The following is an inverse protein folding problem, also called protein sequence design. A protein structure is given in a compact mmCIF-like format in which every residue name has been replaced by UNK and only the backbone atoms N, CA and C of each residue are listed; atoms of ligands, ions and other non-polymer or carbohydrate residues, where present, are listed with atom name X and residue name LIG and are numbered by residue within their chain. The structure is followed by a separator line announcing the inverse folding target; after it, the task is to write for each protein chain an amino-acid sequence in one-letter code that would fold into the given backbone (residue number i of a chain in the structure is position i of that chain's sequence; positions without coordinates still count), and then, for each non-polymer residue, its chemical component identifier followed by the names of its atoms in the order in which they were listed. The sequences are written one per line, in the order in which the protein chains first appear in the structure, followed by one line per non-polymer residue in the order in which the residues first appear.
data_IF_960063911397
#
_entry.id   IF_960063911397
#
_cell.length_a   1.000
_cell.length_b   1.000
_cell.length_c   1.000
_cell.angle_alpha   90.00
_cell.angle_beta   90.00
_cell.angle_gamma   90.00
#
_symmetry.space_group_name_H-M   'P 1'
#
loop_
_entity.id
_entity.type
_entity.pdbx_description
1 polymer ?
#
# COMPACT_ATOMS: atom_id res chain seq x y z
N UNK A 1 -13.86 36.33 -43.89
CA UNK A 1 -14.50 35.54 -43.47
C UNK A 1 -14.37 34.03 -43.71
N UNK A 2 -12.94 33.76 -44.43
CA UNK A 2 -12.16 31.93 -44.23
C UNK A 2 -11.82 31.80 -42.41
N UNK A 3 -11.33 32.84 -42.02
CA UNK A 3 -10.82 32.36 -40.68
C UNK A 3 -11.47 31.90 -39.93
N UNK A 4 -13.31 32.42 -39.55
CA UNK A 4 -13.93 31.72 -38.37
C UNK A 4 -14.21 30.20 -38.69
N UNK A 5 -14.06 30.04 -39.55
CA UNK A 5 -14.61 28.60 -40.40
C UNK A 5 -13.78 27.48 -39.97
N UNK A 6 -12.49 27.80 -40.05
CA UNK A 6 -10.78 27.07 -39.98
C UNK A 6 -11.33 26.98 -37.97
N UNK A 7 -11.75 27.92 -37.30
CA UNK A 7 -11.71 27.84 -35.89
C UNK A 7 -12.18 26.68 -35.29
N UNK A 8 -13.98 27.03 -35.96
CA UNK A 8 -14.88 25.69 -35.63
C UNK A 8 -14.69 24.75 -35.83
N UNK A 9 -13.74 24.22 -37.02
CA UNK A 9 -13.80 22.93 -37.28
C UNK A 9 -12.58 22.63 -36.24
N UNK A 10 -11.43 23.05 -36.16
CA UNK A 10 -9.93 22.54 -34.92
C UNK A 10 -11.32 22.22 -33.50
N UNK A 11 -12.57 23.32 -33.00
CA UNK A 11 -13.23 22.52 -31.94
C UNK A 11 -13.93 21.21 -32.25
N UNK A 12 -14.92 21.16 -33.30
CA UNK A 12 -15.42 19.90 -33.38
C UNK A 12 -14.37 18.63 -33.31
N UNK A 13 -13.33 18.55 -33.37
CA UNK A 13 -12.03 17.20 -34.05
C UNK A 13 -11.97 17.15 -32.25
N UNK A 14 -11.67 17.60 -31.44
CA UNK A 14 -11.64 17.25 -30.09
C UNK A 14 -12.91 16.45 -29.53
N UNK A 15 -13.96 16.68 -29.89
CA UNK A 15 -15.26 16.00 -28.95
C UNK A 15 -15.27 14.59 -29.65
N UNK A 16 -14.96 14.28 -30.84
CA UNK A 16 -15.47 13.12 -31.14
C UNK A 16 -14.06 12.05 -30.59
N UNK A 17 -12.54 12.41 -29.97
CA UNK A 17 -11.91 11.68 -29.74
C UNK A 17 -12.05 10.95 -28.00
N UNK A 18 -13.41 11.44 -27.92
CA UNK A 18 -14.12 10.68 -26.43
C UNK A 18 -14.78 9.29 -26.27
N UNK A 19 -14.97 9.10 -27.74
CA UNK A 19 -16.09 7.73 -27.65
C UNK A 19 -15.25 6.62 -28.19
N UNK A 20 -14.26 6.24 -27.25
CA UNK A 20 -13.52 4.78 -27.44
C UNK A 20 -14.84 4.03 -26.72
N UNK A 21 -15.12 3.59 -27.14
CA UNK A 21 -15.84 2.38 -26.54
C UNK A 21 -15.23 0.71 -26.13
N UNK A 22 -14.98 0.82 -25.16
CA UNK A 22 -13.58 0.13 -24.26
C UNK A 22 -13.70 -1.52 -25.00
N UNK A 23 -12.35 -2.07 -24.78
CA UNK A 23 -12.46 -3.32 -25.25
C UNK A 23 -13.67 -4.29 -24.49
N UNK A 24 -14.35 -5.04 -25.46
CA UNK A 24 -14.99 -6.07 -24.67
C UNK A 24 -14.42 -6.35 -23.81
N UNK A 25 -15.05 -6.73 -22.32
CA UNK A 25 -14.77 -7.58 -21.18
C UNK A 25 -14.57 -8.92 -21.33
N UNK A 26 -13.40 -9.10 -22.23
CA UNK A 26 -13.17 -11.23 -21.67
C UNK A 26 -12.84 -11.22 -20.62
N UNK A 27 -13.28 -12.27 -19.72
CA UNK A 27 -13.03 -12.56 -18.48
C UNK A 27 -10.82 -12.49 -18.26
N UNK A 28 -10.63 -11.91 -17.27
CA UNK A 28 -9.26 -11.65 -16.88
C UNK A 28 -8.66 -13.29 -16.49
N UNK A 29 -8.07 -13.69 -17.49
CA UNK A 29 -7.82 -14.76 -17.25
C UNK A 29 -6.18 -14.65 -16.86
N UNK A 30 -6.01 -14.86 -15.95
CA UNK A 30 -4.79 -14.55 -14.89
C UNK A 30 -3.18 -15.03 -15.99
N UNK A 31 -2.90 -13.98 -17.04
CA UNK A 31 -1.44 -14.60 -17.98
C UNK A 31 -0.97 -14.95 -17.15
N UNK A 32 0.12 -15.95 -16.23
CA UNK A 32 1.16 -16.10 -15.68
C UNK A 32 2.42 -15.54 -16.52
N UNK A 33 3.07 -14.84 -16.16
CA UNK A 33 4.18 -14.33 -16.98
C UNK A 33 5.26 -14.99 -16.13
N UNK A 34 5.91 -15.48 -17.10
CA UNK A 34 7.27 -16.24 -16.93
C UNK A 34 8.26 -15.43 -16.02
N UNK A 35 8.58 -14.17 -16.55
CA UNK A 35 9.78 -13.37 -15.83
C UNK A 35 9.20 -13.13 -14.54
N UNK A 36 7.83 -12.84 -14.44
CA UNK A 36 7.28 -12.80 -13.09
C UNK A 36 8.27 -13.79 -11.88
N UNK A 37 7.75 -14.88 -12.20
CA UNK A 37 8.43 -16.14 -11.41
C UNK A 37 9.78 -16.17 -11.04
N UNK A 38 10.43 -15.51 -12.30
CA UNK A 38 12.39 -15.79 -11.86
C UNK A 38 11.90 -14.29 -10.89
N UNK A 39 11.75 -13.53 -11.51
CA UNK A 39 12.32 -12.17 -10.65
C UNK A 39 11.24 -12.16 -9.02
N UNK A 40 10.43 -13.10 -8.97
CA UNK A 40 10.09 -13.17 -7.42
C UNK A 40 10.61 -14.22 -6.92
N UNK A 41 11.34 -15.22 -7.57
CA UNK A 41 12.43 -16.48 -7.12
C UNK A 41 13.39 -15.02 -6.52
N UNK A 42 13.90 -14.65 -7.39
CA UNK A 42 14.87 -13.67 -7.02
C UNK A 42 14.81 -12.40 -5.80
N UNK A 43 13.57 -12.14 -5.68
CA UNK A 43 13.25 -11.75 -4.55
C UNK A 43 13.07 -11.97 -3.26
N UNK A 44 12.43 -13.04 -3.47
CA UNK A 44 12.76 -14.27 -2.36
C UNK A 44 14.27 -14.64 -1.94
N UNK A 45 14.84 -15.02 -2.63
CA UNK A 45 15.92 -15.09 -2.24
C UNK A 45 17.02 -13.93 -1.34
N UNK A 46 16.87 -12.90 -2.29
CA UNK A 46 16.90 -11.28 -0.80
C UNK A 46 16.35 -11.19 -0.15
N UNK A 47 15.16 -11.39 -0.16
CA UNK A 47 14.26 -11.23 1.63
C UNK A 47 14.88 -12.48 2.59
N UNK A 48 15.24 -13.72 1.91
CA UNK A 48 15.29 -15.17 2.82
C UNK A 48 16.98 -14.94 3.50
N UNK A 49 17.88 -13.70 2.78
CA UNK A 49 19.33 -13.78 3.15
C UNK A 49 18.97 -12.29 3.79
N UNK A 50 18.03 -11.39 4.43
CA UNK A 50 17.60 -10.61 5.21
C UNK A 50 17.55 -10.72 6.89
N UNK A 51 17.77 -10.56 7.67
CA UNK A 51 17.45 -11.25 9.17
C UNK A 51 15.85 -11.30 9.23
N UNK A 52 15.28 -12.21 9.63
CA UNK A 52 13.79 -12.31 10.03
C UNK A 52 13.29 -11.54 10.96
N UNK A 53 12.10 -11.55 10.98
CA UNK A 53 11.37 -11.00 12.15
C UNK A 53 11.92 -11.51 13.77
N UNK A 54 12.41 -12.55 13.66
CA UNK A 54 12.67 -13.42 14.85
C UNK A 54 14.20 -13.27 15.12
N UNK A 55 14.76 -13.25 14.38
CA UNK A 55 16.06 -12.75 14.43
C UNK A 55 16.13 -11.49 15.06
N UNK A 56 15.63 -10.47 14.95
CA UNK A 56 15.43 -9.19 14.98
C UNK A 56 14.67 -8.69 16.29
N UNK A 57 14.38 -9.97 16.74
CA UNK A 57 13.89 -10.24 18.29
C UNK A 57 14.77 -10.26 19.25
N UNK A 58 15.62 -11.77 18.68
CA UNK A 58 16.85 -11.85 19.89
C UNK A 58 18.16 -10.69 19.79
N UNK A 59 18.14 -9.76 18.99
CA UNK A 59 19.11 -8.97 18.80
C UNK A 59 18.48 -8.08 20.00
N UNK A 60 17.06 -7.07 19.92
CA UNK A 60 16.79 -6.62 21.04
C UNK A 60 16.74 -7.13 22.35
N UNK A 61 16.63 -8.32 22.75
CA UNK A 61 15.98 -9.12 24.09
C UNK A 61 18.20 -9.27 24.36
N UNK A 62 19.03 -9.59 23.48
CA UNK A 62 20.50 -9.25 24.07
C UNK A 62 21.06 -7.98 23.98
N UNK A 63 20.89 -7.23 23.16
CA UNK A 63 21.17 -5.75 23.81
C UNK A 63 20.16 -5.14 25.36
N UNK A 64 19.14 -5.69 25.52
CA UNK A 64 18.50 -4.97 26.39
C UNK A 64 18.01 -3.66 25.97
N UNK A 65 17.62 -3.31 24.88
CA UNK A 65 17.19 -2.43 24.18
C UNK A 65 15.62 -2.52 24.57
N UNK A 66 14.99 -1.37 25.39
CA UNK A 66 13.22 -1.79 25.47
C UNK A 66 12.79 -0.97 24.28
N UNK A 67 11.02 -0.95 24.74
CA UNK A 67 10.41 -0.09 23.33
C UNK A 67 10.88 1.69 23.44
N UNK A 68 11.10 2.13 22.36
CA UNK A 68 11.58 3.47 21.91
C UNK A 68 10.24 3.77 21.04
N UNK A 69 8.84 5.08 21.39
CA UNK A 69 8.03 5.31 20.27
C UNK A 69 8.70 6.19 19.01
N UNK A 70 9.78 6.33 19.62
CA UNK A 70 10.75 7.71 18.56
C UNK A 70 11.14 6.54 17.17
N UNK A 71 11.24 5.12 17.24
CA UNK A 71 11.56 4.62 15.99
C UNK A 71 10.10 3.95 15.99
N UNK A 72 8.92 4.57 15.91
CA UNK A 72 7.66 4.53 15.06
C UNK A 72 7.26 4.94 14.56
N UNK A 73 6.22 4.91 13.22
CA UNK A 73 6.02 6.13 12.53
C UNK A 73 4.62 6.90 13.13
N UNK A 74 5.13 8.21 12.75
CA UNK A 74 4.12 9.16 14.19
C UNK A 74 2.44 9.24 14.02
N UNK A 75 1.61 8.41 14.51
CA UNK A 75 0.30 8.38 13.76
C UNK A 75 -0.80 9.41 13.79
N UNK A 76 -0.16 10.93 14.36
CA UNK A 76 -0.50 12.17 14.07
C UNK A 76 -0.47 12.36 12.77
N UNK A 77 0.21 12.42 11.71
CA UNK A 77 0.42 12.38 10.26
C UNK A 77 0.00 11.49 9.30
N UNK A 78 -1.03 10.50 9.62
CA UNK A 78 -1.40 9.25 8.98
C UNK A 78 -2.79 9.92 8.43
N UNK A 79 -3.30 10.83 8.62
CA UNK A 79 -4.66 11.60 7.91
C UNK A 79 -4.44 12.26 6.61
N UNK A 80 -2.84 12.54 6.72
CA UNK A 80 -2.57 13.33 5.49
C UNK A 80 -2.15 12.43 4.21
N UNK A 81 -2.15 11.46 4.31
CA UNK A 81 -1.76 10.61 3.25
C UNK A 81 -3.47 10.12 2.21
N UNK A 82 -3.52 10.85 0.96
CA UNK A 82 -4.47 10.74 0.57
C UNK A 82 -4.65 9.66 -1.04
N UNK A 83 -3.42 9.46 -1.44
CA UNK A 83 -3.17 8.91 -2.54
C UNK A 83 -2.91 7.24 -2.44
N UNK A 84 -3.79 6.50 -2.63
CA UNK A 84 -4.02 4.88 -2.44
C UNK A 84 -2.91 3.89 -2.42
N UNK A 85 -1.81 4.09 -3.28
CA UNK A 85 -0.58 3.51 -3.06
C UNK A 85 -0.04 4.03 -1.91
N UNK A 86 0.34 5.11 -1.27
CA UNK A 86 0.71 5.45 0.10
C UNK A 86 -0.06 4.82 0.91
N UNK A 87 -1.38 5.00 1.04
CA UNK A 87 -1.89 4.56 1.65
C UNK A 87 -1.75 3.24 2.07
N UNK A 88 -1.44 2.28 1.02
CA UNK A 88 -1.04 0.63 1.03
C UNK A 88 0.11 0.60 1.47
N UNK A 89 0.92 1.02 1.37
CA UNK A 89 2.46 1.45 1.85
C UNK A 89 2.14 1.37 3.54
N UNK A 90 1.40 2.44 3.76
CA UNK A 90 1.58 2.74 5.26
C UNK A 90 0.94 1.81 6.34
N UNK A 91 -0.28 1.06 5.25
CA UNK A 91 -0.88 -0.21 5.96
C UNK A 91 0.58 -1.42 6.65
N UNK A 92 1.06 -1.49 5.37
CA UNK A 92 2.71 -2.26 5.45
C UNK A 92 3.36 -1.75 6.81
N UNK A 93 3.95 -0.81 6.83
CA UNK A 93 4.56 -0.30 7.75
C UNK A 93 4.20 0.10 9.20
N UNK A 94 3.39 -0.16 9.30
CA UNK A 94 2.09 0.03 10.05
C UNK A 94 2.22 -1.38 11.09
N UNK A 95 1.93 -2.38 10.34
CA UNK A 95 2.04 -3.76 10.58
C UNK A 95 3.47 -3.90 11.41
N UNK A 96 4.20 -3.65 10.85
CA UNK A 96 5.81 -3.87 11.41
C UNK A 96 5.78 -2.74 12.50
N UNK A 97 4.98 -1.73 13.08
CA UNK A 97 4.92 -1.15 14.14
C UNK A 97 4.34 -1.50 15.16
N UNK A 98 3.02 -2.18 14.93
CA UNK A 98 2.29 -2.80 15.82
C UNK A 98 2.85 -4.18 16.14
N UNK A 99 3.69 -4.85 15.38
CA UNK A 99 4.32 -5.85 15.92
C UNK A 99 5.62 -5.59 16.71
N UNK A 100 6.22 -4.39 16.46
CA UNK A 100 7.37 -3.85 17.20
C UNK A 100 6.46 -4.01 18.99
N UNK A 101 4.83 -3.25 18.74
CA UNK A 101 4.56 -2.79 19.68
C UNK A 101 4.38 -4.13 20.75
N UNK A 102 4.02 -4.96 20.43
CA UNK A 102 3.54 -6.61 20.44
C UNK A 102 4.45 -7.24 21.10
N UNK A 103 5.36 -6.97 20.60
CA UNK A 103 6.67 -7.67 21.29
C UNK A 103 7.23 -7.05 22.47
N UNK A 104 6.86 -6.29 22.46
CA UNK A 104 7.33 -5.38 24.18
C UNK A 104 5.92 -5.08 24.99
N UNK A 105 4.83 -5.42 24.74
CA UNK A 105 3.41 -6.00 25.01
C UNK A 105 2.70 -4.38 25.27
N UNK A 106 3.01 -3.75 24.77
CA UNK A 106 2.53 -2.34 24.53
C UNK A 106 1.45 -2.23 24.30
N UNK A 107 0.08 -2.47 25.02
CA UNK A 107 -1.30 -3.12 24.47
C UNK A 107 -1.57 -1.44 23.85
N UNK A 108 -1.78 -0.47 24.92
CA UNK A 108 -2.07 1.14 24.22
C UNK A 108 -2.00 1.57 22.79
N UNK A 109 -0.73 1.64 22.60
CA UNK A 109 0.13 1.53 21.51
C UNK A 109 -0.79 0.74 19.91
N UNK A 110 -0.30 -0.76 20.60
CA UNK A 110 -1.01 -1.93 19.78
C UNK A 110 -1.92 -1.14 18.91
N UNK A 111 -3.17 -0.67 20.07
CA UNK A 111 -4.91 -0.43 19.95
C UNK A 111 -4.74 1.08 18.75
N UNK A 112 -3.66 1.77 18.95
CA UNK A 112 -4.07 3.01 18.48
C UNK A 112 -3.49 2.77 17.17
N UNK A 113 -1.90 2.14 16.78
CA UNK A 113 -1.83 1.44 15.34
C UNK A 113 -3.08 1.11 14.61
N UNK A 114 -3.54 -0.47 15.18
CA UNK A 114 -4.89 -1.13 15.05
C UNK A 114 -5.99 -0.16 14.26
N UNK A 115 -6.37 1.07 14.89
CA UNK A 115 -7.35 2.09 14.30
C UNK A 115 -6.75 2.44 13.17
N UNK A 116 -5.65 3.05 13.14
CA UNK A 116 -4.97 3.77 12.01
C UNK A 116 -4.87 2.94 10.98
N UNK A 117 -4.80 1.45 11.09
CA UNK A 117 -4.62 0.80 10.16
C UNK A 117 -6.41 0.33 9.59
N UNK A 118 -7.28 0.47 10.22
CA UNK A 118 -8.56 0.12 9.79
C UNK A 118 -9.10 1.41 9.19
N UNK A 119 -8.59 2.64 9.50
CA UNK A 119 -8.94 3.75 8.98
C UNK A 119 -8.46 3.81 7.75
N UNK A 120 -6.85 3.81 7.50
CA UNK A 120 -6.94 3.46 5.89
C UNK A 120 -7.11 2.35 5.41
N UNK A 121 -7.37 1.27 5.74
CA UNK A 121 -7.99 0.42 4.99
C UNK A 121 -9.47 0.48 4.70
N UNK A 122 -10.23 0.99 5.34
CA UNK A 122 -11.56 1.88 4.96
C UNK A 122 -11.41 2.63 4.18
N UNK A 123 -10.35 3.99 3.96
CA UNK A 123 -10.22 4.67 2.91
C UNK A 123 -9.25 4.17 1.29
N UNK A 124 -9.70 2.88 1.49
CA UNK A 124 -8.94 2.22 0.26
C UNK A 124 -9.93 1.34 -0.03
N UNK A 125 -11.03 1.16 0.44
CA UNK A 125 -12.38 0.09 0.37
C UNK A 125 -11.79 -0.88 0.28
N UNK A 126 -11.17 -1.58 1.60
CA UNK A 126 -10.93 -3.18 1.33
C UNK A 126 -12.38 -3.77 2.38
N UNK A 127 -11.73 -5.08 2.13
CA UNK A 127 -13.17 -5.53 3.13
C UNK A 127 -12.91 -5.88 4.33
N UNK A 128 -13.98 -5.70 5.41
CA UNK A 128 -14.32 -5.48 7.00
C UNK A 128 -14.26 -6.89 7.10
N UNK A 129 -14.50 -8.00 6.41
CA UNK A 129 -14.20 -9.20 6.70
C UNK A 129 -12.69 -9.88 7.07
N UNK A 130 -11.78 -8.63 6.68
CA UNK A 130 -10.20 -9.29 7.47
C UNK A 130 -9.90 -8.90 8.39
N UNK A 131 -10.83 -8.16 9.10
CA UNK A 131 -10.33 -7.67 10.57
C UNK A 131 -11.07 -8.18 11.29
N UNK A 132 -12.09 -8.96 11.02
CA UNK A 132 -13.05 -9.67 11.96
C UNK A 132 -12.91 -10.89 12.79
N UNK A 133 -11.85 -11.29 12.81
CA UNK A 133 -10.98 -12.37 13.40
C UNK A 133 -11.07 -12.79 15.16
#
# INVERSE_FOLDING_TARGET
MLKKACWTASMLIFIIACNRSGPPTSGDDFIQDPQYDADAQEAIGVIYSMQLPTDIIEIFEKTGTGFSPDFTIPLKRISLYDYPGQMALLIGALGVDLSYCKLFERKVESSEYYRNIELLANNLDLPREIFEK
#
